data_IF_763170757192
#
_entry.id   IF_763170757192
#
_cell.length_a   1.000
_cell.length_b   1.000
_cell.length_c   1.000
_cell.angle_alpha   90.00
_cell.angle_beta   90.00
_cell.angle_gamma   90.00
#
_symmetry.space_group_name_H-M   'P 1'
#
loop_
_entity.id
_entity.type
_entity.pdbx_description
1 polymer ?
#
# COMPACT_ATOMS: atom_id res chain seq x y z
N UNK A 1 17.18 3.24 37.72
CA UNK A 1 16.97 2.32 36.77
C UNK A 1 15.60 2.29 36.36
N UNK A 2 14.76 2.06 36.85
CA UNK A 2 13.22 2.21 36.62
C UNK A 2 12.81 2.67 35.44
N UNK A 3 12.80 4.01 35.81
CA UNK A 3 12.10 5.20 34.83
C UNK A 3 13.10 5.25 33.57
N UNK A 4 14.20 5.17 33.55
CA UNK A 4 14.89 4.80 32.12
C UNK A 4 14.32 3.58 31.23
N UNK A 5 14.02 2.48 31.87
CA UNK A 5 13.31 1.27 31.38
C UNK A 5 11.76 1.59 30.80
N UNK A 6 11.03 2.16 31.70
CA UNK A 6 9.85 3.09 31.10
C UNK A 6 9.73 3.81 29.80
N UNK A 7 10.55 4.82 30.15
CA UNK A 7 10.94 5.26 28.83
C UNK A 7 11.55 5.11 27.56
N UNK A 8 11.89 3.76 28.11
CA UNK A 8 12.63 3.39 26.26
C UNK A 8 11.15 2.26 26.37
N UNK A 9 10.40 1.95 26.83
CA UNK A 9 9.41 1.22 26.09
C UNK A 9 8.70 2.28 25.82
N UNK A 10 8.53 3.13 26.44
CA UNK A 10 7.23 4.37 25.84
C UNK A 10 7.74 4.67 24.49
N UNK A 11 9.06 5.00 24.10
CA UNK A 11 9.63 5.34 22.89
C UNK A 11 9.42 4.60 21.97
N UNK A 12 9.60 3.20 22.48
CA UNK A 12 9.64 2.02 21.91
C UNK A 12 8.05 1.66 20.95
N UNK A 13 6.69 2.24 22.17
CA UNK A 13 5.27 1.85 21.39
C UNK A 13 5.46 2.79 20.88
N UNK A 14 5.94 4.19 21.08
CA UNK A 14 5.53 5.85 20.09
C UNK A 14 6.46 5.63 18.64
N UNK A 15 7.30 4.64 18.60
CA UNK A 15 7.83 4.49 17.48
C UNK A 15 6.89 3.68 16.36
N UNK A 16 6.56 2.15 17.03
CA UNK A 16 5.91 1.19 16.21
C UNK A 16 5.10 1.88 15.84
N UNK A 17 3.68 2.67 16.53
CA UNK A 17 2.46 2.97 16.55
C UNK A 17 2.59 4.20 15.06
N UNK A 18 4.06 5.00 15.41
CA UNK A 18 4.22 6.43 13.62
C UNK A 18 4.21 5.54 12.91
N UNK A 19 5.27 4.28 13.05
CA UNK A 19 5.79 3.67 11.20
C UNK A 19 4.30 2.98 10.74
N UNK A 20 3.04 2.41 11.84
CA UNK A 20 1.91 1.76 11.35
C UNK A 20 1.36 3.29 10.98
N UNK A 21 0.93 4.17 11.78
CA UNK A 21 0.03 5.16 11.34
C UNK A 21 0.54 5.67 10.05
N UNK A 22 1.79 6.23 9.65
CA UNK A 22 2.64 6.37 8.53
C UNK A 22 2.18 5.53 7.08
N UNK A 23 2.14 3.96 7.70
CA UNK A 23 1.31 3.22 6.31
C UNK A 23 0.12 3.32 6.11
N UNK A 24 -0.74 3.45 6.98
CA UNK A 24 -2.06 3.37 6.60
C UNK A 24 -2.67 4.67 5.96
N UNK A 25 -1.96 6.09 6.53
CA UNK A 25 -1.90 7.41 6.11
C UNK A 25 -1.47 7.04 4.43
N UNK A 26 -0.45 6.33 4.41
CA UNK A 26 -0.09 6.01 2.57
C UNK A 26 -1.01 5.38 2.18
N UNK A 27 -1.42 4.35 2.68
CA UNK A 27 -2.83 3.59 1.99
C UNK A 27 -3.99 3.98 1.44
N UNK A 28 -4.02 5.11 2.08
CA UNK A 28 -5.55 5.58 1.88
C UNK A 28 -4.72 7.05 1.30
N UNK A 29 -4.03 7.76 1.44
CA UNK A 29 -3.23 8.61 0.90
C UNK A 29 -3.13 8.69 -0.86
N UNK A 30 -2.80 7.95 -1.19
CA UNK A 30 -2.10 7.37 -1.99
C UNK A 30 -2.87 7.15 -3.42
N UNK A 31 -4.96 7.39 -3.22
CA UNK A 31 -5.53 7.89 -4.42
C UNK A 31 -4.73 7.36 -5.78
N UNK A 32 -5.03 6.16 -6.04
CA UNK A 32 -4.65 6.33 -7.78
C UNK A 32 -5.64 6.39 -8.44
N UNK A 33 -5.47 7.59 -9.10
CA UNK A 33 -6.36 8.07 -10.19
C UNK A 33 -7.13 6.87 -10.73
N UNK A 34 -8.11 6.60 -11.01
CA UNK A 34 -8.77 5.22 -11.70
C UNK A 34 -8.89 6.11 -12.87
N UNK A 35 -7.71 5.29 -13.58
CA UNK A 35 -7.43 5.66 -14.82
C UNK A 35 -8.48 4.59 -15.34
N UNK A 36 -9.00 5.16 -16.59
CA UNK A 36 -9.33 4.23 -17.57
C UNK A 36 -9.05 2.99 -17.90
N UNK A 37 -9.36 1.55 -16.90
CA UNK A 37 -8.72 0.24 -17.31
C UNK A 37 -9.80 -0.27 -18.15
N UNK A 38 -8.81 -0.21 -19.34
CA UNK A 38 -9.06 -0.73 -20.82
C UNK A 38 -9.20 -2.50 -20.55
N UNK A 39 -10.10 -3.34 -20.81
CA UNK A 39 -10.97 -4.31 -20.43
C UNK A 39 -9.48 -5.72 -21.53
N UNK A 40 -8.65 -5.96 -20.40
CA UNK A 40 -7.82 -7.68 -21.00
C UNK A 40 -8.70 -8.00 -22.65
N UNK A 41 -7.36 -7.83 -23.44
CA UNK A 41 -8.16 -7.90 -25.31
C UNK A 41 -8.08 -6.59 -25.82
N UNK A 42 -8.48 -5.80 -25.40
CA UNK A 42 -8.87 -4.03 -25.55
C UNK A 42 -8.19 -3.20 -25.58
N UNK A 43 -7.48 -2.69 -26.96
CA UNK A 43 -6.20 -1.82 -26.86
C UNK A 43 -4.68 -2.18 -26.40
N UNK A 44 -4.13 -3.40 -26.43
CA UNK A 44 -3.09 -4.10 -25.69
C UNK A 44 -1.80 -3.64 -26.59
N UNK A 45 -1.83 -2.39 -27.66
CA UNK A 45 -0.74 -2.04 -28.61
C UNK A 45 -0.42 -0.76 -28.22
N UNK A 46 -1.95 0.03 -28.36
CA UNK A 46 -1.63 1.56 -27.88
C UNK A 46 -0.65 2.61 -27.10
N UNK A 47 0.14 2.93 -27.20
CA UNK A 47 0.60 3.84 -26.49
C UNK A 47 -0.24 4.76 -25.03
N UNK A 48 -0.06 4.75 -24.10
CA UNK A 48 -0.96 4.81 -22.72
C UNK A 48 -2.02 4.40 -22.45
N UNK A 49 -2.31 3.31 -22.42
CA UNK A 49 -3.56 2.79 -22.27
C UNK A 49 -2.86 1.52 -21.45
N UNK A 50 -3.66 1.16 -20.05
CA UNK A 50 -3.28 0.20 -18.90
C UNK A 50 -4.33 -0.70 -18.42
N UNK A 51 -3.89 -1.66 -18.75
CA UNK A 51 -4.59 -2.78 -18.69
C UNK A 51 -4.76 -3.39 -17.55
N UNK A 52 -5.33 -4.23 -16.42
CA UNK A 52 -5.64 -5.05 -15.45
C UNK A 52 -4.34 -6.08 -15.69
N UNK A 53 -3.49 -6.68 -14.84
CA UNK A 53 -2.81 -7.39 -15.32
C UNK A 53 -3.87 -9.23 -14.80
N UNK A 54 -3.37 -10.05 -15.46
CA UNK A 54 -3.77 -11.26 -15.63
C UNK A 54 -3.83 -11.95 -14.20
N UNK A 55 -4.68 -12.40 -13.70
CA UNK A 55 -4.56 -12.81 -12.12
C UNK A 55 -4.02 -14.58 -12.63
N UNK A 56 -2.81 -14.59 -11.57
CA UNK A 56 -2.09 -15.59 -10.81
C UNK A 56 -2.96 -17.09 -10.63
N UNK A 57 -4.02 -16.89 -10.84
CA UNK A 57 -4.98 -17.73 -10.29
C UNK A 57 -5.46 -19.07 -11.61
N UNK A 58 -4.77 -20.20 -10.97
CA UNK A 58 -4.86 -21.52 -11.68
C UNK A 58 -6.47 -21.74 -10.87
N UNK A 59 -7.49 -21.69 -11.66
CA UNK A 59 -8.51 -22.62 -11.42
C UNK A 59 -8.76 -23.78 -11.46
N UNK A 60 -8.48 -24.74 -10.37
CA UNK A 60 -8.51 -25.85 -10.97
C UNK A 60 -9.78 -26.63 -10.70
#
# INVERSE_FOLDING_TARGET
MRYLVWSAVGAGLLLVAAANYHLVYVAIASQPDCVEHVRTGQGAGDRGLFAAAKSSCSFK
#
